data_IF_299889217524
#
_entry.id   IF_299889217524
#
_cell.length_a   1.000
_cell.length_b   1.000
_cell.length_c   1.000
_cell.angle_alpha   90.00
_cell.angle_beta   90.00
_cell.angle_gamma   90.00
#
_symmetry.space_group_name_H-M   'P 1'
#
loop_
_entity.id
_entity.type
_entity.pdbx_description
1 polymer ?
#
# COMPACT_ATOMS: atom_id res chain seq x y z
N UNK A 1 3.96 1.95 -15.16
CA UNK A 1 3.72 2.20 -13.61
C UNK A 1 4.63 2.97 -13.06
N UNK A 2 4.56 4.55 -12.49
CA UNK A 2 5.35 5.05 -11.90
C UNK A 2 6.23 4.38 -10.80
N UNK A 3 7.32 4.75 -10.20
CA UNK A 3 7.79 4.00 -9.12
C UNK A 3 7.23 4.84 -8.01
N UNK A 4 6.93 4.36 -7.18
CA UNK A 4 5.88 5.12 -5.73
C UNK A 4 6.91 4.87 -4.74
N UNK A 5 7.04 6.16 -4.29
CA UNK A 5 8.17 6.72 -2.97
C UNK A 5 7.51 5.35 -1.74
N UNK A 6 8.20 5.27 -1.08
CA UNK A 6 7.25 4.82 0.12
C UNK A 6 7.96 4.75 0.96
N UNK A 7 7.30 4.19 2.11
CA UNK A 7 8.19 4.06 3.60
C UNK A 7 7.09 2.51 4.02
N UNK A 8 8.53 1.68 4.44
CA UNK A 8 7.98 0.47 4.51
C UNK A 8 8.66 -0.09 6.22
N UNK A 9 7.57 -0.83 6.58
CA UNK A 9 7.67 -0.67 8.08
C UNK A 9 7.06 -2.08 8.12
N UNK A 10 7.43 -2.85 9.65
CA UNK A 10 6.71 -4.20 10.49
C UNK A 10 5.26 -3.51 11.01
N UNK A 11 4.32 -4.28 10.86
CA UNK A 11 3.14 -3.35 11.34
C UNK A 11 2.83 -4.43 12.94
N UNK A 12 3.14 -3.03 14.28
CA UNK A 12 2.72 -3.90 15.43
C UNK A 12 1.57 -4.91 15.67
N UNK A 13 1.48 -5.44 16.56
CA UNK A 13 0.03 -6.19 17.27
C UNK A 13 -1.06 -5.47 17.95
N UNK A 14 -1.96 -5.42 17.37
CA UNK A 14 -3.03 -4.47 17.87
C UNK A 14 -4.57 -5.49 17.50
N UNK A 15 -5.58 -5.15 18.13
CA UNK A 15 -6.69 -5.58 18.37
C UNK A 15 -7.05 -7.10 18.24
N UNK A 16 -6.02 -7.89 19.33
CA UNK A 16 -6.50 -9.24 20.03
C UNK A 16 -4.94 -10.09 18.06
N UNK A 17 -4.41 -9.41 17.43
CA UNK A 17 -3.75 -9.78 16.19
C UNK A 17 -2.33 -9.68 16.73
N UNK A 18 -1.46 -10.69 16.17
CA UNK A 18 -0.30 -10.78 16.40
C UNK A 18 0.43 -9.26 15.27
N UNK A 19 0.10 -8.92 14.30
CA UNK A 19 0.71 -8.01 13.33
C UNK A 19 1.82 -8.79 12.41
N UNK A 20 2.83 -8.27 12.09
CA UNK A 20 4.03 -8.20 12.09
C UNK A 20 3.91 -8.47 10.45
N UNK A 21 2.93 -8.41 9.47
CA UNK A 21 3.22 -8.07 8.44
C UNK A 21 3.86 -6.64 7.75
N UNK A 22 4.22 -6.30 6.67
CA UNK A 22 4.86 -5.35 6.01
C UNK A 22 3.87 -4.47 5.77
N UNK A 23 3.68 -3.48 5.88
CA UNK A 23 2.90 -2.03 5.65
C UNK A 23 3.61 -0.87 4.70
N UNK A 24 3.37 -0.79 3.61
CA UNK A 24 3.54 -0.05 2.66
C UNK A 24 2.96 1.54 3.16
N UNK A 25 3.32 2.34 2.92
CA UNK A 25 2.58 3.98 2.69
C UNK A 25 3.14 4.88 1.82
N UNK A 26 2.89 5.54 1.64
CA UNK A 26 2.95 6.37 -0.09
C UNK A 26 3.99 7.36 1.04
N UNK A 27 5.18 7.74 0.38
CA UNK A 27 5.91 8.70 0.84
C UNK A 27 5.80 10.28 0.12
N UNK A 28 4.87 10.76 0.49
CA UNK A 28 4.00 12.41 -0.27
C UNK A 28 4.83 13.31 0.76
N UNK A 29 4.51 14.68 0.42
CA UNK A 29 4.46 15.79 1.05
C UNK A 29 3.17 15.65 2.00
N UNK A 30 2.27 15.65 0.69
CA UNK A 30 0.64 15.00 1.30
C UNK A 30 -0.02 13.57 1.75
N UNK A 31 -1.09 13.67 2.44
CA UNK A 31 -1.84 12.29 2.48
C UNK A 31 -2.39 11.85 1.29
N UNK A 32 -1.73 11.35 0.59
CA UNK A 32 -2.46 10.90 -0.62
C UNK A 32 -3.34 9.29 -0.39
N UNK A 33 -4.85 8.91 -0.47
CA UNK A 33 -5.05 7.75 -1.14
C UNK A 33 -4.79 6.89 -2.24
N UNK A 34 -5.48 5.76 -1.92
CA UNK A 34 -5.59 4.72 -3.65
C UNK A 34 -5.86 5.05 -4.21
N UNK A 35 -7.32 5.99 -4.11
CA UNK A 35 -7.43 6.58 -5.61
C UNK A 35 -6.74 7.17 -6.29
N UNK A 36 -6.26 8.44 -5.46
CA UNK A 36 -5.31 9.26 -6.25
C UNK A 36 -4.29 8.11 -7.19
N UNK A 37 -3.95 7.23 -6.12
CA UNK A 37 -2.67 6.62 -6.67
C UNK A 37 -2.76 6.51 -8.15
N UNK A 38 -4.16 5.59 -8.05
CA UNK A 38 -4.47 4.60 -9.05
C UNK A 38 -5.05 5.89 -10.48
N UNK A 39 -5.45 6.75 -10.65
CA UNK A 39 -5.37 8.04 -10.76
C UNK A 39 -4.21 8.71 -11.86
N UNK A 40 -3.35 8.96 -10.68
CA UNK A 40 -1.68 9.46 -11.18
C UNK A 40 -1.13 8.57 -11.76
N UNK A 41 -1.11 7.08 -11.64
CA UNK A 41 -0.61 5.64 -12.10
C UNK A 41 0.49 5.42 -11.62
N UNK A 42 0.47 5.47 -10.27
CA UNK A 42 1.30 4.60 -9.38
C UNK A 42 0.68 3.37 -9.38
N UNK A 43 -0.34 3.16 -8.84
CA UNK A 43 -0.82 1.35 -8.77
C UNK A 43 -2.06 1.30 -9.96
N UNK A 44 -2.18 -0.11 -9.91
CA UNK A 44 -3.25 -0.21 -11.07
C UNK A 44 -4.45 -1.37 -10.39
N UNK A 45 -5.29 -1.52 -10.56
CA UNK A 45 -6.40 -2.69 -10.28
C UNK A 45 -5.62 -4.00 -10.67
N UNK A 46 -5.87 -5.07 -10.26
CA UNK A 46 -5.17 -6.19 -11.09
C UNK A 46 -6.59 -7.20 -10.87
N UNK A 47 -7.16 -7.51 -11.79
CA UNK A 47 -8.46 -8.95 -11.28
C UNK A 47 -7.46 -10.20 -10.90
N UNK A 48 -7.74 -10.92 -9.78
CA UNK A 48 -7.24 -12.06 -9.59
C UNK A 48 -8.24 -13.08 -9.69
N UNK A 49 -7.66 -13.48 -11.29
CA UNK A 49 -8.34 -14.43 -11.65
C UNK A 49 -7.38 -15.76 -11.07
N UNK A 50 -6.16 -15.61 -10.76
CA UNK A 50 -4.74 -16.47 -10.56
C UNK A 50 -4.05 -16.61 -9.21
N UNK A 51 -4.84 -15.69 -8.35
CA UNK A 51 -3.87 -15.90 -6.65
C UNK A 51 -5.31 -17.08 -6.43
N UNK A 52 -4.24 -18.33 -6.00
CA UNK A 52 -4.81 -19.39 -5.42
C UNK A 52 -3.90 -18.78 -4.20
#
# INVERSE_FOLDING_TARGET
MKPLPVLQGKIAPAFDQPGGGIQILPNFPERVNVDWLIKNGYVKEVNNANHK
#
